data_IF_242367843625
#
_entry.id   IF_242367843625
#
_cell.length_a   1.000
_cell.length_b   1.000
_cell.length_c   1.000
_cell.angle_alpha   90.00
_cell.angle_beta   90.00
_cell.angle_gamma   90.00
#
_symmetry.space_group_name_H-M   'P 1'
#
loop_
_entity.id
_entity.type
_entity.pdbx_description
1 polymer ?
#
# COMPACT_ATOMS: atom_id res chain seq x y z
N UNK A 1 -25.51 -4.94 -78.37
CA UNK A 1 -24.69 -4.34 -78.78
C UNK A 1 -23.47 -3.82 -78.61
N UNK A 2 -21.98 -3.60 -78.05
CA UNK A 2 -21.50 -4.80 -78.23
C UNK A 2 -20.19 -4.91 -76.81
N UNK A 3 -20.22 -6.07 -76.35
CA UNK A 3 -19.14 -6.72 -75.43
C UNK A 3 -17.30 -5.45 -75.44
N UNK A 4 -16.55 -5.36 -74.41
CA UNK A 4 -15.46 -5.41 -74.17
C UNK A 4 -15.00 -5.92 -73.02
N UNK A 5 -14.37 -7.01 -73.80
CA UNK A 5 -13.63 -8.22 -72.72
C UNK A 5 -12.26 -7.47 -72.25
N UNK A 6 -11.97 -7.86 -71.01
CA UNK A 6 -11.52 -9.03 -70.53
C UNK A 6 -9.83 -9.22 -70.75
N UNK A 7 -8.98 -8.48 -70.06
CA UNK A 7 -7.68 -8.53 -69.62
C UNK A 7 -7.17 -8.65 -67.95
N UNK A 8 -7.50 -9.79 -67.39
CA UNK A 8 -6.24 -10.69 -66.87
C UNK A 8 -4.67 -10.09 -66.64
N UNK A 9 -4.00 -9.62 -65.39
CA UNK A 9 -3.93 -10.97 -64.42
C UNK A 9 -2.60 -10.67 -63.61
N UNK A 10 -3.33 -10.99 -62.43
CA UNK A 10 -2.35 -11.06 -61.29
C UNK A 10 -1.88 -10.21 -60.29
N UNK A 11 -2.17 -9.59 -59.33
CA UNK A 11 -1.01 -9.14 -58.13
C UNK A 11 -1.98 -9.78 -57.02
N UNK A 12 -1.20 -10.90 -56.29
CA UNK A 12 -1.60 -11.63 -55.54
C UNK A 12 -1.65 -11.03 -54.11
N UNK A 13 -2.71 -11.28 -52.91
CA UNK A 13 -2.62 -11.74 -51.57
C UNK A 13 -1.74 -10.95 -50.71
N UNK A 14 -2.07 -9.76 -50.44
CA UNK A 14 -1.08 -9.60 -49.50
C UNK A 14 -1.90 -8.73 -48.31
N UNK A 15 -2.73 -9.82 -47.39
CA UNK A 15 -2.64 -9.18 -46.54
C UNK A 15 -2.24 -9.22 -45.40
N UNK A 16 -1.81 -7.91 -45.08
CA UNK A 16 -1.31 -7.53 -43.29
C UNK A 16 -2.58 -7.50 -42.61
N UNK A 17 -3.17 -7.50 -41.64
CA UNK A 17 -3.78 -6.78 -40.72
C UNK A 17 -2.52 -5.81 -40.06
N UNK A 18 -2.79 -4.99 -40.16
CA UNK A 18 -2.44 -4.26 -39.10
C UNK A 18 -3.03 -4.51 -37.29
N UNK A 19 -2.87 -5.44 -36.88
CA UNK A 19 -3.27 -5.81 -35.60
C UNK A 19 -2.62 -4.85 -34.92
N UNK A 20 -2.69 -3.85 -34.40
CA UNK A 20 -2.70 -2.51 -33.47
C UNK A 20 -1.74 -3.82 -32.47
N UNK A 21 -0.60 -4.26 -32.50
CA UNK A 21 0.30 -4.79 -31.10
C UNK A 21 0.71 -3.13 -30.25
N UNK A 22 -1.19 -2.81 -29.62
CA UNK A 22 -1.17 -2.63 -28.06
C UNK A 22 -0.25 -3.62 -27.29
N UNK A 23 1.34 -3.51 -27.23
CA UNK A 23 1.61 -3.73 -26.19
C UNK A 23 0.73 -3.33 -24.94
N UNK A 24 0.34 -4.47 -24.19
CA UNK A 24 -0.89 -4.35 -22.71
C UNK A 24 0.64 -3.51 -21.84
N UNK A 25 0.57 -2.26 -22.16
CA UNK A 25 1.22 -1.86 -20.63
C UNK A 25 1.16 -2.68 -19.50
N UNK A 26 1.37 -3.62 -18.74
CA UNK A 26 1.38 -3.78 -17.75
C UNK A 26 0.56 -3.19 -16.83
N UNK A 27 -0.77 -3.47 -16.51
CA UNK A 27 -1.71 -2.59 -15.78
C UNK A 27 -0.80 -2.04 -14.44
N UNK A 28 -1.00 -1.27 -13.66
CA UNK A 28 -0.59 -0.88 -12.61
C UNK A 28 -1.08 -1.81 -11.65
N UNK A 29 -0.20 -2.56 -10.70
CA UNK A 29 -0.79 -3.31 -9.77
C UNK A 29 -1.57 -3.02 -8.80
N UNK A 30 -2.46 -3.02 -8.48
CA UNK A 30 -3.76 -2.42 -7.30
C UNK A 30 -3.43 -2.46 -6.19
N UNK A 31 -3.02 -1.28 -5.30
CA UNK A 31 -2.99 -0.96 -3.97
C UNK A 31 -2.82 -2.56 -3.02
N UNK A 32 -4.30 -3.10 -3.11
CA UNK A 32 -4.52 -3.70 -2.48
C UNK A 32 -3.49 -5.34 -3.04
N UNK A 33 -2.92 -4.95 -4.24
CA UNK A 33 -2.16 -6.67 -4.50
C UNK A 33 -0.70 -5.75 -3.40
N UNK A 34 -0.37 -4.84 -3.62
CA UNK A 34 1.21 -4.33 -3.33
C UNK A 34 1.16 -4.32 -1.95
N UNK A 35 0.07 -3.46 -1.35
CA UNK A 35 0.10 -3.69 0.47
C UNK A 35 0.61 -4.50 0.80
N UNK A 36 0.00 -6.37 0.41
CA UNK A 36 0.02 -7.58 1.37
C UNK A 36 1.52 -7.86 1.72
N UNK A 37 2.17 -7.43 2.49
CA UNK A 37 3.59 -7.32 3.19
C UNK A 37 3.89 -7.70 4.67
N UNK A 38 4.91 -7.30 4.51
CA UNK A 38 5.44 -7.55 6.13
C UNK A 38 6.62 -6.20 6.28
N UNK A 39 5.49 -5.26 6.74
CA UNK A 39 6.44 -3.77 6.63
C UNK A 39 6.92 -3.73 8.08
N UNK A 40 7.81 -2.95 7.76
CA UNK A 40 8.84 -2.11 9.06
C UNK A 40 9.25 -0.97 8.80
N UNK A 41 9.48 0.26 9.81
CA UNK A 41 9.40 1.28 9.91
C UNK A 41 11.00 1.58 9.03
N UNK A 42 10.95 2.71 8.21
CA UNK A 42 12.02 3.66 7.59
C UNK A 42 12.39 4.62 8.42
N UNK A 43 11.07 5.13 8.83
CA UNK A 43 11.04 6.41 8.95
C UNK A 43 9.57 7.23 9.96
N UNK A 44 9.92 7.57 10.86
CA UNK A 44 8.47 8.32 11.64
C UNK A 44 8.84 9.45 12.12
N UNK A 45 7.39 10.20 11.74
CA UNK A 45 7.69 11.75 12.36
C UNK A 45 6.06 12.15 13.26
N UNK A 46 6.24 12.91 14.02
CA UNK A 46 5.70 13.43 15.51
C UNK A 46 5.67 14.93 15.22
N UNK A 47 4.11 15.31 14.59
CA UNK A 47 3.95 16.78 14.64
C UNK A 47 4.96 17.61 13.28
N UNK A 48 5.23 16.53 12.41
CA UNK A 48 6.09 16.84 11.48
C UNK A 48 8.18 16.60 11.71
N UNK A 49 8.33 16.40 13.00
CA UNK A 49 9.33 16.45 13.15
C UNK A 49 9.96 15.13 13.38
N UNK A 50 11.21 14.69 12.38
CA UNK A 50 11.56 13.52 12.40
C UNK A 50 12.05 13.12 13.64
N UNK A 51 11.71 11.70 14.02
CA UNK A 51 11.87 11.31 15.64
C UNK A 51 12.64 9.71 15.07
N UNK A 52 12.27 9.30 14.34
CA UNK A 52 13.10 8.04 13.47
C UNK A 52 13.31 8.09 12.20
N UNK A 53 14.97 7.64 11.90
CA UNK A 53 15.42 7.19 10.45
C UNK A 53 16.09 6.38 10.15
N UNK A 54 16.47 5.28 11.30
CA UNK A 54 17.60 4.37 10.88
C UNK A 54 16.62 2.75 11.48
N UNK A 55 16.10 2.29 10.69
CA UNK A 55 15.64 1.00 10.68
C UNK A 55 16.05 0.18 11.82
N UNK A 56 17.89 0.22 12.54
CA UNK A 56 18.43 -0.46 12.56
C UNK A 56 18.63 -0.03 14.56
N UNK A 57 18.29 1.35 14.63
CA UNK A 57 18.61 1.79 15.74
C UNK A 57 17.54 1.63 16.90
N UNK A 58 17.42 1.16 17.79
CA UNK A 58 16.92 0.79 18.84
C UNK A 58 16.63 2.16 19.58
N UNK A 59 15.17 2.40 20.02
CA UNK A 59 14.30 3.76 20.56
C UNK A 59 14.60 2.82 22.48
N UNK A 60 14.00 4.00 23.23
CA UNK A 60 13.61 3.33 24.61
C UNK A 60 12.41 2.73 24.37
N UNK A 61 12.12 2.01 25.35
CA UNK A 61 11.11 0.72 25.15
C UNK A 61 9.92 1.98 25.67
N UNK A 62 9.76 2.49 25.99
CA UNK A 62 8.22 3.30 25.97
C UNK A 62 7.70 3.96 24.01
N UNK A 63 9.05 4.23 22.98
CA UNK A 63 8.85 4.53 21.88
C UNK A 63 9.97 3.88 21.13
N UNK A 64 9.80 2.86 20.78
CA UNK A 64 10.91 2.14 20.48
C UNK A 64 10.44 1.83 18.89
N UNK A 65 9.92 2.80 17.85
CA UNK A 65 9.90 2.49 16.36
C UNK A 65 10.67 1.62 15.45
N UNK A 66 11.97 0.76 15.83
CA UNK A 66 12.18 -0.49 15.42
C UNK A 66 11.18 -1.80 15.63
N UNK A 67 10.89 -1.27 16.47
CA UNK A 67 9.58 -3.07 17.08
C UNK A 67 8.07 -2.62 15.97
N UNK A 68 7.77 -1.46 15.47
CA UNK A 68 6.39 -1.05 14.93
C UNK A 68 6.75 -1.72 13.88
N UNK A 69 5.93 -3.02 13.37
CA UNK A 69 5.93 -3.64 12.01
C UNK A 69 4.05 -3.46 11.99
N UNK A 70 3.55 -3.50 10.58
CA UNK A 70 2.14 -4.10 9.94
C UNK A 70 2.74 -4.70 9.10
N UNK A 71 2.03 -5.97 9.36
CA UNK A 71 2.32 -7.32 8.65
C UNK A 71 0.77 -7.71 8.32
N UNK A 72 0.67 -7.65 7.06
CA UNK A 72 -0.24 -8.22 6.10
C UNK A 72 -0.26 -9.83 5.94
N UNK A 73 -1.09 -10.27 7.06
CA UNK A 73 -0.57 -12.13 6.53
C UNK A 73 -1.78 -12.78 6.14
N UNK A 74 -2.50 -12.07 5.51
CA UNK A 74 -3.55 -12.42 4.58
C UNK A 74 -4.43 -11.19 3.68
N UNK A 75 -5.19 -11.76 2.51
CA UNK A 75 -5.98 -10.19 1.89
C UNK A 75 -6.74 -9.86 2.74
N UNK A 76 -7.08 -10.22 4.27
CA UNK A 76 -7.73 -9.20 5.44
C UNK A 76 -7.45 -9.62 6.43
N UNK A 77 -6.50 -10.07 6.85
CA UNK A 77 -5.46 -10.19 8.10
C UNK A 77 -4.46 -9.27 8.52
N UNK A 78 -4.12 -8.38 9.50
CA UNK A 78 -3.33 -8.08 10.00
C UNK A 78 -2.87 -7.94 11.13
N UNK A 79 -1.56 -8.02 11.50
CA UNK A 79 -0.82 -8.52 12.49
C UNK A 79 0.17 -6.79 12.59
N UNK A 80 -0.68 -5.83 14.19
CA UNK A 80 0.51 -4.64 14.42
C UNK A 80 1.26 -4.93 15.39
N UNK A 81 2.39 -4.80 15.18
CA UNK A 81 3.38 -4.71 16.53
C UNK A 81 3.60 -2.89 16.75
N UNK A 82 3.26 -2.90 17.93
CA UNK A 82 3.38 -0.64 18.37
C UNK A 82 5.10 -0.44 18.88
N UNK A 83 4.74 0.74 19.05
CA UNK A 83 6.19 0.91 19.75
C UNK A 83 6.99 0.45 20.91
N UNK A 84 6.11 0.13 21.58
CA UNK A 84 5.98 -0.41 22.97
C UNK A 84 6.34 -2.08 23.14
N UNK A 85 6.14 -2.66 21.69
CA UNK A 85 6.24 -4.40 21.31
C UNK A 85 5.08 -4.80 21.61
N UNK A 86 4.05 -4.41 21.85
CA UNK A 86 2.08 -4.73 22.00
C UNK A 86 2.19 -5.75 20.15
N UNK A 87 1.60 -6.69 20.64
CA UNK A 87 1.43 -7.24 19.19
C UNK A 87 -0.32 -7.36 19.64
N UNK A 88 -1.07 -6.59 18.30
CA UNK A 88 -2.40 -6.93 18.19
C UNK A 88 -2.56 -7.37 17.24
N UNK A 89 -4.05 -8.36 16.64
CA UNK A 89 -4.02 -8.63 15.44
C UNK A 89 -5.64 -8.09 15.02
N UNK A 90 -6.25 -8.15 13.91
CA UNK A 90 -7.48 -7.77 13.51
C UNK A 90 -7.36 -7.76 12.27
N UNK A 91 -8.25 -7.31 11.24
CA UNK A 91 -8.80 -6.72 9.97
C UNK A 91 -8.38 -5.79 9.53
N UNK A 92 -7.99 -5.46 8.08
CA UNK A 92 -7.30 -4.73 7.64
C UNK A 92 -8.39 -4.22 6.29
N UNK A 93 -8.51 -2.80 5.62
CA UNK A 93 -9.47 -2.66 4.25
C UNK A 93 -8.54 -1.42 3.88
N UNK A 94 -8.93 -1.18 2.42
CA UNK A 94 -8.48 -0.25 1.74
C UNK A 94 -10.12 0.80 1.10
N UNK A 95 -10.03 1.69 1.86
CA UNK A 95 -11.32 2.51 1.37
C UNK A 95 -10.82 3.95 1.02
N UNK A 96 -11.66 4.56 0.63
CA UNK A 96 -11.36 5.80 -0.24
C UNK A 96 -10.30 5.86 -1.49
N UNK A 97 -10.74 5.03 -2.25
CA UNK A 97 -9.82 4.65 -3.36
C UNK A 97 -8.32 4.34 -3.20
N UNK A 98 -8.12 3.50 -2.27
CA UNK A 98 -6.79 3.57 -1.42
C UNK A 98 -5.92 4.56 -0.81
N UNK A 99 -6.76 5.49 -0.34
CA UNK A 99 -6.17 6.54 0.61
C UNK A 99 -6.29 6.55 1.95
N UNK A 100 -7.19 5.43 2.37
CA UNK A 100 -7.17 5.02 3.80
C UNK A 100 -7.07 3.61 3.75
N UNK A 101 -6.33 3.33 5.42
CA UNK A 101 -6.30 2.25 5.80
C UNK A 101 -6.97 2.22 7.26
N UNK A 102 -7.81 0.97 7.43
CA UNK A 102 -8.95 0.82 8.35
C UNK A 102 -8.36 -0.13 8.67
N UNK A 103 -8.17 -0.18 10.44
CA UNK A 103 -7.77 -2.00 10.95
C UNK A 103 -8.94 -1.54 11.81
N UNK A 104 -9.22 -3.02 11.63
CA UNK A 104 -10.47 -3.37 12.68
C UNK A 104 -10.70 -4.69 13.34
N UNK A 105 -11.23 -4.84 14.36
CA UNK A 105 -11.62 -5.87 15.10
C UNK A 105 -10.05 -6.15 16.03
N UNK A 106 -9.44 -5.07 16.16
CA UNK A 106 -8.30 -5.62 16.83
C UNK A 106 -8.24 -6.12 18.26
N UNK A 107 -7.90 -6.90 18.66
CA UNK A 107 -7.26 -7.59 19.81
C UNK A 107 -5.86 -7.86 20.11
N UNK A 108 -5.92 -7.52 21.00
CA UNK A 108 -6.31 -6.72 22.30
C UNK A 108 -6.13 -5.07 21.53
N UNK A 109 -7.61 -4.22 22.39
CA UNK A 109 -7.60 -3.08 21.74
C UNK A 109 -6.53 -2.45 22.05
N UNK A 110 -6.05 -1.65 20.73
CA UNK A 110 -5.23 -0.12 21.19
C UNK A 110 -4.93 1.04 22.04
N UNK A 111 -4.39 1.60 22.68
CA UNK A 111 -4.43 2.63 23.96
C UNK A 111 -5.16 3.90 22.95
N UNK A 112 -6.02 4.40 23.89
CA UNK A 112 -6.92 5.27 23.32
C UNK A 112 -7.62 5.27 22.07
N UNK A 113 -8.21 4.10 21.56
CA UNK A 113 -8.82 3.96 20.42
C UNK A 113 -9.78 3.05 21.20
N UNK A 114 -11.17 3.58 20.84
CA UNK A 114 -12.20 2.63 21.01
C UNK A 114 -13.13 2.42 19.67
N UNK A 115 -12.60 1.44 18.95
CA UNK A 115 -12.92 0.83 17.52
C UNK A 115 -11.82 0.54 17.06
N UNK A 116 -11.82 1.35 15.27
CA UNK A 116 -10.71 1.12 14.35
C UNK A 116 -9.34 2.07 14.09
N UNK A 117 -8.31 1.64 14.16
CA UNK A 117 -7.55 2.55 13.96
C UNK A 117 -7.14 2.60 12.29
N UNK A 118 -7.50 4.00 12.03
CA UNK A 118 -7.67 4.78 11.04
C UNK A 118 -6.27 5.45 10.51
N UNK A 119 -5.85 5.08 8.94
CA UNK A 119 -4.46 5.62 8.81
C UNK A 119 -4.89 6.32 7.45
N UNK A 120 -4.68 7.93 6.94
CA UNK A 120 -5.20 8.48 6.20
C UNK A 120 -3.71 8.95 4.75
N UNK A 121 -3.79 9.86 4.03
CA UNK A 121 -2.80 10.08 3.38
C UNK A 121 -2.02 8.89 2.55
N UNK A 122 -2.82 7.10 2.53
CA UNK A 122 -2.25 6.26 2.25
C UNK A 122 -1.25 6.13 0.76
N UNK A 123 0.11 5.92 0.54
CA UNK A 123 0.84 5.76 -0.54
C UNK A 123 1.61 4.39 -0.54
N UNK A 124 1.43 3.41 -1.42
CA UNK A 124 2.13 2.31 -1.48
C UNK A 124 2.50 2.18 -2.99
N UNK A 125 4.14 1.56 -2.49
CA UNK A 125 4.62 1.15 -4.28
C UNK A 125 5.31 -0.31 -3.79
N UNK A 126 5.81 -0.49 -4.88
CA UNK A 126 6.53 -1.88 -4.80
C UNK A 126 7.34 -1.87 -3.70
N UNK A 127 8.11 -1.27 -2.83
CA UNK A 127 9.22 -0.67 -1.76
C UNK A 127 8.51 0.00 -0.78
N UNK A 128 7.53 0.61 -0.93
CA UNK A 128 7.20 1.75 0.65
C UNK A 128 6.02 1.75 0.87
N UNK A 129 5.11 1.78 2.25
CA UNK A 129 4.00 1.88 2.25
C UNK A 129 3.82 3.70 3.07
N UNK A 130 3.51 4.57 3.09
CA UNK A 130 3.27 5.59 3.68
C UNK A 130 1.85 5.83 3.95
N UNK A 131 1.72 6.31 5.25
CA UNK A 131 0.97 7.03 6.11
C UNK A 131 0.41 7.93 6.86
N UNK A 132 -0.46 8.60 7.33
CA UNK A 132 -0.70 9.25 8.52
C UNK A 132 -1.81 8.80 9.39
N UNK A 133 -1.38 8.38 11.13
CA UNK A 133 -2.44 7.65 11.89
C UNK A 133 -3.63 8.94 11.76
N UNK A 134 -4.56 8.92 11.79
CA UNK A 134 -5.93 10.00 11.53
C UNK A 134 -6.60 10.29 12.62
N UNK A 135 -6.13 9.78 13.87
CA UNK A 135 -6.09 10.14 15.84
C UNK A 135 -4.83 10.07 16.27
N UNK A 136 -4.39 11.08 17.22
CA UNK A 136 -3.49 10.82 18.31
C UNK A 136 -2.86 9.87 18.48
N UNK A 137 -1.41 9.75 18.61
CA UNK A 137 -1.31 8.76 19.24
C UNK A 137 -0.99 8.71 20.66
N UNK A 138 -1.76 8.01 21.51
CA UNK A 138 -1.40 8.48 23.30
C UNK A 138 -0.26 7.97 23.45
N UNK A 139 0.56 6.56 22.69
CA UNK A 139 1.83 6.17 23.19
C UNK A 139 3.64 7.08 22.72
N UNK A 140 2.78 8.08 22.07
CA UNK A 140 3.71 9.23 21.11
C UNK A 140 3.66 10.58 22.16
N UNK A 141 2.73 10.48 23.32
CA UNK A 141 2.67 11.99 23.90
C UNK A 141 1.38 12.57 23.30
N UNK A 142 0.20 11.83 22.40
CA UNK A 142 -0.88 12.14 21.70
C UNK A 142 -0.40 13.07 20.46
N UNK A 143 0.96 12.94 20.12
CA UNK A 143 1.34 13.32 18.42
C UNK A 143 0.49 13.01 17.72
N UNK A 144 0.71 13.39 16.02
CA UNK A 144 0.30 13.61 14.91
C UNK A 144 1.64 12.53 13.92
N UNK A 145 1.12 11.29 13.91
CA UNK A 145 2.17 10.21 13.39
C UNK A 145 1.81 10.01 12.34
N UNK A 146 3.36 9.95 11.46
CA UNK A 146 3.39 9.72 10.15
C UNK A 146 4.44 8.45 9.96
N UNK A 147 4.42 7.74 9.16
CA UNK A 147 4.99 6.73 9.32
C UNK A 147 5.29 6.40 7.39
N UNK A 148 6.87 6.01 7.15
CA UNK A 148 7.32 5.74 6.10
C UNK A 148 7.89 4.12 6.94
N UNK A 149 7.22 3.17 5.91
CA UNK A 149 7.89 1.54 6.16
C UNK A 149 8.27 1.03 4.49
N UNK A 150 8.80 0.12 4.98
CA UNK A 150 9.69 -0.93 4.02
C UNK A 150 9.72 -2.07 4.50
N UNK A 151 9.53 -3.21 3.38
CA UNK A 151 9.74 -4.67 3.33
C UNK A 151 10.84 -5.76 2.77
#
# INVERSE_FOLDING_TARGET
>A
MKKLNSLLLAFAFLGVLQLAGCKKKDDPKPASELIVKNWKVKEAKEDGTKVYDDPYAAGSDTKDYSRFKLEFTSATDVRLTEQNGDVITGKWTLTESDKKLVLSGLTPQPTGVTGNLEYTNVVVTDSELRFTRSSPNPKTGASSTEYVLFF
#
